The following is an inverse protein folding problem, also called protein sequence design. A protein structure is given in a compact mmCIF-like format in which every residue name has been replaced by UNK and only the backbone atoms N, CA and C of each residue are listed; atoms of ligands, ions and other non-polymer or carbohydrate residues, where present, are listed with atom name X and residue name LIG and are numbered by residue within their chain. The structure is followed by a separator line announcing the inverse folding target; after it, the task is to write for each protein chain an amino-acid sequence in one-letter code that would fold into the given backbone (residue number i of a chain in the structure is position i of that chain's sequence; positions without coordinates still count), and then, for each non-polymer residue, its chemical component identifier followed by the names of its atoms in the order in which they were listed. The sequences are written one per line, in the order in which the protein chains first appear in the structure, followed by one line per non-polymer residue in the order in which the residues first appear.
data_IF_989191610272
#
_entry.id   IF_989191610272
#
_cell.length_a   1.000
_cell.length_b   1.000
_cell.length_c   1.000
_cell.angle_alpha   90.00
_cell.angle_beta   90.00
_cell.angle_gamma   90.00
#
_symmetry.space_group_name_H-M   'P 1'
#
loop_
_entity.id
_entity.type
_entity.pdbx_description
1 polymer ?
#
# COMPACT_ATOMS: atom_id res chain seq x y z
N UNK A 1 -19.11 -8.95 -16.16
CA UNK A 1 -18.22 -10.13 -15.51
C UNK A 1 -19.10 -10.13 -14.07
N UNK A 2 -19.41 -11.10 -12.84
CA UNK A 2 -19.78 -11.06 -11.75
C UNK A 2 -18.62 -11.17 -10.78
N UNK A 3 -18.90 -10.61 -9.93
CA UNK A 3 -18.28 -10.13 -8.45
C UNK A 3 -17.28 -11.57 -8.03
N UNK A 4 -18.01 -12.70 -7.93
CA UNK A 4 -17.39 -13.84 -7.72
C UNK A 4 -15.70 -15.14 -9.07
N UNK A 5 -16.73 -14.19 -9.89
CA UNK A 5 -15.52 -14.10 -11.23
C UNK A 5 -13.74 -13.69 -10.70
N UNK A 6 -14.03 -11.86 -10.31
CA UNK A 6 -13.54 -10.83 -10.40
C UNK A 6 -12.88 -11.62 -8.86
N UNK A 7 -13.32 -12.00 -7.94
CA UNK A 7 -12.64 -13.05 -6.19
C UNK A 7 -11.75 -13.87 -6.78
N UNK A 8 -12.64 -14.49 -7.90
CA UNK A 8 -11.41 -16.15 -8.37
C UNK A 8 -10.30 -15.12 -8.78
N UNK A 9 -10.12 -14.67 -9.80
CA UNK A 9 -9.25 -13.99 -10.39
C UNK A 9 -7.97 -12.63 -9.42
N UNK A 10 -8.64 -12.01 -8.49
CA UNK A 10 -7.87 -11.29 -7.77
C UNK A 10 -7.35 -12.42 -7.20
N UNK A 11 -7.78 -13.11 -6.08
CA UNK A 11 -7.07 -14.30 -5.17
C UNK A 11 -5.81 -15.52 -5.68
N UNK A 12 -6.06 -15.52 -6.93
CA UNK A 12 -5.32 -16.18 -7.72
C UNK A 12 -3.92 -15.54 -7.38
N UNK A 13 -3.60 -14.66 -7.69
CA UNK A 13 -2.56 -13.30 -7.13
C UNK A 13 -2.74 -12.85 -6.12
N UNK A 14 -3.23 -12.35 -5.01
CA UNK A 14 -3.52 -11.85 -4.38
C UNK A 14 -4.24 -12.43 -3.02
N UNK A 15 -3.80 -13.56 -2.81
CA UNK A 15 -5.04 -14.63 -1.48
C UNK A 15 -4.89 -14.26 -0.03
N UNK A 16 -6.43 -14.50 -0.03
CA UNK A 16 -6.13 -13.55 1.41
C UNK A 16 -5.86 -14.35 2.36
N UNK A 17 -5.49 -15.63 2.22
CA UNK A 17 -4.99 -16.54 3.16
C UNK A 17 -3.19 -16.32 2.98
N UNK A 18 -2.87 -15.16 2.57
CA UNK A 18 -1.48 -14.54 2.22
C UNK A 18 -1.48 -13.30 3.09
N UNK A 19 -2.45 -12.56 3.51
CA UNK A 19 -2.80 -11.58 4.14
C UNK A 19 -2.21 -12.21 5.71
N UNK A 20 -1.44 -11.49 7.03
CA UNK A 20 -1.31 -11.31 8.22
C UNK A 20 -2.70 -11.78 8.71
N UNK A 21 -2.48 -13.18 10.23
CA UNK A 21 -3.35 -13.64 10.98
C UNK A 21 -3.98 -12.32 11.76
N UNK A 22 -3.54 -11.29 11.77
CA UNK A 22 -4.19 -10.62 12.61
C UNK A 22 -5.08 -9.52 11.55
N UNK A 23 -4.58 -9.26 10.53
CA UNK A 23 -5.54 -8.44 9.47
C UNK A 23 -7.09 -9.03 8.93
N UNK A 24 -7.73 -7.79 8.41
CA UNK A 24 -9.57 -8.25 7.60
C UNK A 24 -9.37 -7.50 6.12
N UNK A 25 -9.26 -8.95 5.72
CA UNK A 25 -8.83 -8.63 3.94
C UNK A 25 -10.17 -9.48 3.36
N UNK A 26 -10.50 -9.30 1.80
CA UNK A 26 -11.55 -9.87 1.05
C UNK A 26 -12.48 -8.81 1.27
N UNK A 27 -13.70 -9.76 1.05
CA UNK A 27 -15.37 -8.96 1.05
C UNK A 27 -15.58 -8.10 2.44
N UNK A 28 -15.75 -7.37 2.31
CA UNK A 28 -16.37 -6.46 3.97
C UNK A 28 -17.75 -6.32 3.68
N UNK A 29 -17.97 -5.69 2.62
CA UNK A 29 -19.74 -4.87 2.49
C UNK A 29 -20.28 -4.96 1.37
N UNK A 30 -21.27 -5.78 1.46
CA UNK A 30 -22.25 -5.83 0.26
C UNK A 30 -22.18 -7.25 -0.07
N UNK A 31 -21.98 -7.84 -1.36
CA UNK A 31 -21.97 -8.88 -2.24
C UNK A 31 -21.62 -8.96 -3.33
N UNK A 32 -20.69 -10.42 -3.55
CA UNK A 32 -20.53 -10.57 -5.05
C UNK A 32 -20.87 -11.50 -5.97
N UNK A 33 -22.42 -11.66 -5.43
CA UNK A 33 -23.30 -12.41 -6.06
C UNK A 33 -24.05 -11.18 -7.16
N UNK A 34 -23.67 -10.34 -8.13
CA UNK A 34 -24.02 -9.28 -8.83
C UNK A 34 -22.96 -9.14 -9.83
N UNK A 35 -23.20 -8.28 -10.89
CA UNK A 35 -22.36 -8.21 -11.98
C UNK A 35 -21.58 -6.82 -11.50
N UNK A 36 -20.45 -6.55 -11.90
CA UNK A 36 -19.51 -5.30 -11.71
C UNK A 36 -19.68 -4.13 -12.72
N UNK A 37 -20.39 -3.48 -12.40
CA UNK A 37 -20.54 -1.93 -13.92
C UNK A 37 -19.23 -1.29 -13.46
N UNK A 38 -18.42 -1.33 -12.42
CA UNK A 38 -17.01 -0.53 -12.67
C UNK A 38 -16.71 -0.80 -11.41
N UNK A 39 -15.29 -0.58 -11.02
CA UNK A 39 -14.64 -0.74 -10.23
C UNK A 39 -13.71 0.83 -9.61
N UNK A 40 -14.14 1.56 -8.47
CA UNK A 40 -12.71 2.22 -7.59
C UNK A 40 -11.67 1.40 -6.84
N UNK A 41 -10.24 2.02 -7.17
CA UNK A 41 -9.40 1.33 -6.33
C UNK A 41 -9.03 2.61 -5.78
N UNK A 42 -8.89 1.97 -4.71
CA UNK A 42 -8.29 3.74 -2.97
C UNK A 42 -7.70 3.18 -2.51
N UNK A 43 -7.15 3.91 -1.80
CA UNK A 43 -6.01 3.56 -0.35
C UNK A 43 -6.64 3.55 1.12
N UNK A 44 -7.63 4.57 1.18
CA UNK A 44 -8.53 4.74 2.36
C UNK A 44 -9.98 5.30 1.86
N UNK A 45 -11.19 4.89 2.13
CA UNK A 45 -12.35 5.07 2.26
C UNK A 45 -12.73 6.42 2.57
N UNK A 46 -13.54 6.94 1.93
CA UNK A 46 -13.68 8.42 2.96
C UNK A 46 -14.89 8.45 2.13
N UNK A 47 -16.17 9.66 2.40
CA UNK A 47 -17.37 9.54 1.65
C UNK A 47 -17.36 10.19 0.33
N UNK A 48 -15.98 10.90 0.41
CA UNK A 48 -15.53 11.16 -1.61
C UNK A 48 -15.34 10.10 -2.21
N UNK A 49 -14.42 9.16 -1.35
CA UNK A 49 -14.37 7.90 -2.45
C UNK A 49 -15.73 7.09 -3.16
N UNK A 50 -16.42 7.12 -2.05
CA UNK A 50 -18.08 6.85 -2.16
C UNK A 50 -18.79 7.87 -3.46
N UNK A 51 -18.62 8.69 -3.06
CA UNK A 51 -19.85 9.60 -3.97
C UNK A 51 -18.69 9.69 -5.32
N UNK A 52 -17.49 9.53 -5.61
CA UNK A 52 -16.78 9.12 -6.65
C UNK A 52 -17.16 7.96 -7.31
N UNK A 53 -17.09 6.95 -6.60
CA UNK A 53 -17.32 5.58 -7.76
C UNK A 53 -18.83 5.83 -7.50
N UNK A 54 -20.00 6.64 -7.40
CA UNK A 54 -21.38 6.78 -7.58
C UNK A 54 -21.44 7.85 -8.94
N UNK A 55 -20.63 8.69 -9.10
CA UNK A 55 -20.17 9.71 -10.25
C UNK A 55 -19.60 8.90 -11.65
N UNK A 56 -19.19 7.38 -11.18
CA UNK A 56 -18.27 6.79 -12.29
C UNK A 56 -19.01 5.71 -12.22
N UNK A 57 -20.06 5.25 -11.90
CA UNK A 57 -21.53 4.17 -12.04
C UNK A 57 -20.66 2.84 -11.38
N UNK A 58 -19.53 3.48 -10.97
CA UNK A 58 -19.16 2.31 -10.22
C UNK A 58 -19.47 1.38 -8.98
N UNK A 59 -19.66 -0.11 -8.57
CA UNK A 59 -20.36 -0.51 -7.70
C UNK A 59 -19.67 -1.35 -6.92
N UNK A 60 -18.47 -1.32 -7.44
CA UNK A 60 -17.23 -1.83 -6.14
C UNK A 60 -16.56 -1.05 -6.16
N UNK A 61 -15.94 -1.15 -4.90
CA UNK A 61 -14.60 -0.56 -4.06
C UNK A 61 -13.46 -1.71 -4.14
N UNK A 62 -12.86 -1.42 -4.59
CA UNK A 62 -11.48 -1.83 -4.19
C UNK A 62 -10.36 -1.16 -2.98
N UNK A 63 -10.23 -1.65 -1.72
CA UNK A 63 -10.02 -0.86 -1.13
C UNK A 63 -8.25 -1.58 -0.17
N UNK A 64 -7.36 -0.78 -0.03
CA UNK A 64 -6.41 -1.33 0.55
C UNK A 64 -6.63 -1.57 1.89
N UNK A 65 -6.62 -0.09 2.81
CA UNK A 65 -7.07 0.02 4.28
C UNK A 65 -8.22 -0.54 4.44
N UNK A 66 -8.50 -1.45 5.10
CA UNK A 66 -9.37 -2.38 5.51
C UNK A 66 -10.34 -1.01 6.19
N UNK A 67 -11.79 -0.87 6.28
CA UNK A 67 -12.67 -0.32 6.40
C UNK A 67 -13.01 -0.75 8.07
N UNK A 68 -13.45 -2.43 8.15
CA UNK A 68 -13.71 -2.70 9.35
C UNK A 68 -12.27 -3.36 9.88
N UNK A 69 -11.81 -2.73 10.49
CA UNK A 69 -10.10 -3.56 11.24
C UNK A 69 -10.33 -4.37 12.08
N UNK A 70 -11.36 -3.84 13.15
CA UNK A 70 -11.76 -4.51 13.95
C UNK A 70 -13.45 -4.63 13.99
N UNK A 71 -13.80 -6.19 14.89
CA UNK A 71 -15.06 -6.39 15.05
C UNK A 71 -15.97 -5.30 15.61
N UNK A 72 -17.13 -5.27 14.42
CA UNK A 72 -17.98 -3.88 14.95
C UNK A 72 -19.17 -4.45 16.20
N UNK A 73 -19.04 -3.90 17.08
CA UNK A 73 -20.41 -3.60 18.65
C UNK A 73 -21.30 -3.59 17.69
N UNK A 74 -21.71 -2.38 17.14
CA UNK A 74 -22.90 -2.13 16.93
C UNK A 74 -22.53 -0.70 15.39
N UNK A 75 -23.53 -0.67 14.74
CA UNK A 75 -23.42 0.42 13.86
C UNK A 75 -24.05 1.52 14.42
N UNK A 76 -24.10 2.80 14.29
CA UNK A 76 -24.20 4.03 14.46
C UNK A 76 -24.21 4.75 13.57
N UNK A 77 -25.12 5.10 13.04
CA UNK A 77 -24.94 5.51 11.44
C UNK A 77 -25.33 7.33 12.09
N UNK A 78 -24.36 8.21 12.94
CA UNK A 78 -23.99 9.67 13.23
C UNK A 78 -22.99 9.77 13.24
N UNK A 79 -22.09 8.39 13.67
CA UNK A 79 -20.70 8.33 13.51
C UNK A 79 -19.97 8.54 11.75
N UNK A 80 -18.82 8.65 11.93
CA UNK A 80 -18.38 8.38 10.42
C UNK A 80 -18.40 7.09 9.85
N UNK A 81 -18.05 6.04 10.72
CA UNK A 81 -17.95 4.81 10.31
C UNK A 81 -18.79 4.65 10.08
N UNK A 82 -20.45 4.61 10.87
CA UNK A 82 -21.20 4.04 10.68
C UNK A 82 -22.03 5.12 9.26
N UNK A 83 -21.64 6.53 8.61
CA UNK A 83 -22.11 6.98 7.69
C UNK A 83 -21.57 6.75 6.36
N UNK A 84 -20.21 5.67 6.79
CA UNK A 84 -19.63 5.03 5.54
C UNK A 84 -20.39 3.92 5.50
N UNK A 85 -20.58 3.16 5.66
CA UNK A 85 -21.42 1.88 6.23
C UNK A 85 -22.92 1.87 5.69
N UNK A 86 -23.43 3.28 5.61
CA UNK A 86 -24.69 3.45 5.85
C UNK A 86 -24.77 3.57 3.92
N UNK A 87 -23.92 4.27 3.71
CA UNK A 87 -24.00 4.90 2.47
C UNK A 87 -23.35 3.83 1.37
N UNK A 88 -22.68 3.18 1.86
CA UNK A 88 -22.05 1.54 0.77
C UNK A 88 -23.28 0.61 0.41
N UNK A 89 -24.01 0.75 1.68
CA UNK A 89 -25.06 -0.37 1.84
C UNK A 89 -26.42 0.09 1.17
N UNK A 90 -26.79 1.53 1.35
CA UNK A 90 -27.73 2.19 0.43
C UNK A 90 -27.59 2.25 -0.80
N UNK A 91 -26.28 2.85 -1.42
CA UNK A 91 -26.11 2.23 -3.00
C UNK A 91 -26.08 0.92 -3.27
N UNK A 92 -25.75 -0.28 -2.61
CA UNK A 92 -25.14 -1.08 -2.75
C UNK A 92 -24.31 -1.36 -4.00
N UNK A 93 -22.88 -0.57 -3.17
CA UNK A 93 -21.72 -0.78 -3.09
C UNK A 93 -21.08 -1.65 -2.69
N UNK A 94 -20.07 -2.80 -3.48
CA UNK A 94 -19.40 -3.89 -2.87
C UNK A 94 -18.22 -3.24 -2.57
N UNK A 95 -17.79 -3.39 -1.00
CA UNK A 95 -16.66 -3.03 -0.57
C UNK A 95 -15.59 -4.54 -0.33
N UNK A 96 -14.15 -4.16 -0.70
CA UNK A 96 -13.18 -5.57 -1.04
C UNK A 96 -11.81 -4.96 -1.07
N UNK A 97 -11.16 -5.94 0.20
CA UNK A 97 -10.32 -5.08 0.62
C UNK A 97 -8.62 -5.99 0.32
N UNK A 98 -8.19 -5.45 -0.01
CA UNK A 98 -6.42 -5.97 -0.69
C UNK A 98 -5.83 -5.43 0.14
N UNK A 99 -4.77 -5.91 1.39
CA UNK A 99 -4.19 -5.07 2.39
C UNK A 99 -3.09 -5.61 2.35
N UNK A 100 -2.41 -6.32 3.73
CA UNK A 100 -1.03 -7.18 3.66
C UNK A 100 -0.82 -8.27 2.96
N UNK A 101 -2.23 -9.38 2.21
CA UNK A 101 -2.07 -9.94 1.41
C UNK A 101 -1.19 -9.14 -0.32
N UNK A 102 -1.94 -8.01 -0.34
CA UNK A 102 -1.37 -7.42 -1.58
C UNK A 102 0.54 -6.38 -1.02
N UNK A 103 0.83 -6.05 0.02
CA UNK A 103 1.65 -5.91 0.29
C UNK A 103 3.13 -6.96 0.50
N UNK A 104 2.32 -8.46 0.87
CA UNK A 104 3.39 -9.41 0.88
C UNK A 104 3.85 -10.13 -0.92
N UNK A 105 2.41 -9.68 -1.41
CA UNK A 105 2.65 -11.02 -2.82
C UNK A 105 3.64 -10.41 -3.46
N UNK A 106 4.09 -11.53 -4.26
CA UNK A 106 5.26 -11.48 -5.54
C UNK A 106 5.07 -9.99 -6.53
N UNK A 107 3.89 -9.75 -7.22
CA UNK A 107 3.38 -8.91 -7.95
C UNK A 107 2.57 -7.82 -7.40
N UNK A 108 3.13 -7.22 -5.77
CA UNK A 108 2.25 -6.57 -4.70
C UNK A 108 3.15 -5.41 -5.20
N UNK A 109 2.82 -4.39 -3.51
CA UNK A 109 2.88 -3.17 -3.27
C UNK A 109 4.55 -3.29 -3.41
N UNK A 110 4.88 -3.98 -2.68
CA UNK A 110 6.61 -3.56 -2.48
C UNK A 110 7.49 -3.57 -3.76
N UNK A 111 7.07 -4.49 -4.42
CA UNK A 111 7.66 -4.65 -5.81
C UNK A 111 7.65 -3.44 -6.79
N UNK A 112 6.13 -2.96 -6.66
CA UNK A 112 5.86 -1.74 -7.18
C UNK A 112 6.43 -0.82 -7.05
N UNK A 113 6.81 -0.45 -6.38
CA UNK A 113 7.04 0.83 -5.40
C UNK A 113 9.03 0.40 -5.18
N UNK A 114 9.57 -0.65 -5.06
CA UNK A 114 10.98 -0.99 -6.15
C UNK A 114 11.03 -0.81 -7.30
N UNK A 115 9.93 -0.75 -8.77
CA UNK A 115 10.17 -0.58 -9.52
C UNK A 115 10.29 0.47 -9.38
N UNK A 116 9.03 1.39 -9.16
CA UNK A 116 9.42 2.82 -9.14
C UNK A 116 10.78 3.71 -8.87
N UNK A 117 11.50 3.29 -7.96
CA UNK A 117 13.01 3.82 -7.63
C UNK A 117 13.64 3.08 -8.49
N UNK A 118 13.09 2.68 -9.57
CA UNK A 118 14.15 1.75 -10.93
C UNK A 118 15.50 0.75 -9.60
N UNK A 119 15.03 0.12 -8.77
CA UNK A 119 15.44 -0.92 -7.92
C UNK A 119 15.65 -2.23 -9.44
N UNK A 120 16.93 -2.50 -9.63
CA UNK A 120 17.67 -3.65 -9.94
C UNK A 120 17.71 -5.00 -8.92
N UNK A 121 17.70 -5.97 -9.53
CA UNK A 121 17.93 -7.42 -8.70
C UNK A 121 17.40 -7.25 -7.37
N UNK A 122 15.51 -7.45 -7.50
CA UNK A 122 14.65 -7.45 -6.57
C UNK A 122 15.14 -8.44 -5.78
N UNK A 123 15.31 -8.43 -4.41
CA UNK A 123 15.35 -9.40 -3.58
C UNK A 123 14.16 -9.33 -1.97
N UNK A 124 13.49 -10.55 -1.63
CA UNK A 124 12.90 -10.05 -0.75
C UNK A 124 13.58 -9.59 0.45
N UNK A 125 12.90 -8.73 1.17
CA UNK A 125 13.34 -7.65 2.56
C UNK A 125 12.94 -9.10 3.82
N UNK A 126 12.04 -8.88 3.69
CA UNK A 126 11.55 -9.89 5.25
C UNK A 126 10.65 -11.18 4.63
N UNK A 127 11.48 -12.31 4.11
CA UNK A 127 10.68 -13.57 3.95
C UNK A 127 9.68 -14.05 4.64
N UNK A 128 8.24 -14.25 4.39
CA UNK A 128 7.50 -15.03 5.21
C UNK A 128 7.41 -16.65 4.44
N UNK A 129 7.62 -16.84 2.96
CA UNK A 129 8.01 -18.37 2.68
C UNK A 129 8.18 -17.77 1.05
N UNK A 130 8.67 -19.02 0.81
CA UNK A 130 9.25 -18.89 -0.87
C UNK A 130 9.22 -17.93 -2.16
N UNK A 131 7.67 -17.42 -1.92
CA UNK A 131 7.72 -16.37 -3.32
C UNK A 131 6.81 -14.77 -2.13
N UNK A 132 6.75 -15.05 -1.12
CA UNK A 132 5.97 -14.30 -0.07
C UNK A 132 6.82 -13.22 1.13
N UNK A 133 6.85 -11.37 1.00
CA UNK A 133 7.73 -10.93 1.28
C UNK A 133 7.31 -9.60 1.70
N UNK A 134 7.78 -9.31 3.08
CA UNK A 134 7.27 -7.83 3.85
C UNK A 134 8.74 -6.91 2.94
N UNK A 135 8.21 -5.89 2.04
CA UNK A 135 9.69 -5.27 1.48
C UNK A 135 10.56 -5.96 0.46
N UNK A 136 11.01 -5.39 0.16
CA UNK A 136 12.01 -5.39 -1.40
C UNK A 136 12.94 -4.79 -1.24
N UNK A 137 14.41 -5.39 -1.30
CA UNK A 137 15.78 -5.12 -1.35
C UNK A 137 16.14 -5.13 -2.73
N UNK A 138 17.13 -4.13 -3.47
CA UNK A 138 17.41 -3.75 -4.65
C UNK A 138 18.52 -2.89 -4.83
N UNK A 139 19.26 -2.73 -6.21
CA UNK A 139 20.09 -1.61 -6.10
C UNK A 139 19.79 -0.66 -7.18
N UNK A 140 20.47 0.76 -7.10
CA UNK A 140 20.42 1.96 -7.78
C UNK A 140 21.05 1.39 -8.84
N UNK A 141 20.86 2.22 -9.61
CA UNK A 141 21.47 1.93 -11.35
C UNK A 141 23.29 2.71 -10.92
N UNK A 142 23.42 3.73 -9.76
CA UNK A 142 24.64 4.14 -9.65
C UNK A 142 24.50 3.79 -7.75
N UNK A 143 25.95 4.37 -7.54
CA UNK A 143 26.11 4.87 -6.00
C UNK A 143 25.53 6.56 -6.24
N UNK A 144 24.42 6.99 -5.03
CA UNK A 144 24.22 8.09 -5.05
C UNK A 144 24.89 8.91 -3.16
N UNK A 145 25.02 10.40 -3.19
CA UNK A 145 25.14 11.03 -2.00
C UNK A 145 23.70 10.81 -1.12
N UNK A 146 23.80 11.04 -0.16
CA UNK A 146 22.64 11.33 1.02
C UNK A 146 21.86 12.13 0.19
N UNK A 147 22.43 13.87 -0.09
CA UNK A 147 21.72 14.59 -0.65
C UNK A 147 20.83 13.99 -2.05
N UNK A 148 21.70 13.56 -2.86
CA UNK A 148 20.93 12.99 -4.07
C UNK A 148 19.83 11.94 -3.98
N UNK A 149 20.14 10.86 -2.59
CA UNK A 149 19.39 9.76 -2.58
C UNK A 149 17.80 10.65 -2.13
N UNK A 150 17.75 11.68 -0.82
CA UNK A 150 16.87 12.25 -0.78
C UNK A 150 16.09 13.16 -2.13
N UNK A 151 16.58 14.11 -2.76
CA UNK A 151 16.20 14.56 -3.57
C UNK A 151 15.51 13.28 -4.83
N UNK A 152 16.20 12.35 -5.23
CA UNK A 152 15.20 11.25 -5.98
C UNK A 152 14.21 10.80 -5.31
N UNK A 153 14.16 10.28 -4.19
CA UNK A 153 13.19 9.47 -3.46
C UNK A 153 11.95 10.62 -3.48
N UNK A 154 11.97 12.27 -3.36
CA UNK A 154 11.16 12.35 -3.41
C UNK A 154 10.67 13.26 -4.43
N UNK A 155 11.19 13.01 -5.85
CA UNK A 155 10.79 12.98 -6.89
C UNK A 155 10.14 11.91 -7.30
N UNK A 156 10.65 10.98 -7.30
CA UNK A 156 10.02 9.46 -7.56
C UNK A 156 8.32 9.51 -7.01
N UNK A 157 8.09 9.85 -5.39
CA UNK A 157 7.00 9.58 -4.65
C UNK A 157 6.46 11.18 -4.94
N UNK A 158 6.65 12.34 -5.53
CA UNK A 158 6.66 13.43 -5.92
C UNK A 158 5.97 13.88 -4.01
N UNK A 159 7.07 13.40 -3.27
CA UNK A 159 6.78 14.72 -1.74
C UNK A 159 7.63 15.26 -1.64
N UNK A 160 6.42 16.47 -0.42
CA UNK A 160 7.18 17.95 -0.54
C UNK A 160 8.19 17.99 0.59
N UNK A 161 8.41 16.52 1.70
CA UNK A 161 9.20 16.44 2.48
C UNK A 161 9.37 15.19 2.80
N UNK A 162 10.39 14.64 3.43
CA UNK A 162 10.34 13.48 4.10
C UNK A 162 10.96 13.56 5.56
N UNK A 163 11.05 12.57 6.09
CA UNK A 163 12.25 12.91 7.32
C UNK A 163 13.59 11.66 7.53
N UNK A 164 14.68 12.89 7.59
CA UNK A 164 15.82 11.74 7.40
C UNK A 164 16.14 11.24 8.65
N UNK A 165 16.63 9.71 9.20
CA UNK A 165 16.80 9.37 10.47
C UNK A 165 18.35 8.96 10.03
N UNK A 166 19.57 8.86 10.80
CA UNK A 166 20.65 8.95 10.46
C UNK A 166 21.41 9.71 9.40
N UNK A 167 22.10 8.60 8.52
CA UNK A 167 22.81 9.62 7.35
C UNK A 167 24.04 9.19 7.28
N UNK A 168 24.83 8.80 7.71
CA UNK A 168 26.59 8.32 7.99
C UNK A 168 27.06 8.01 7.21
N UNK A 169 26.74 7.15 6.39
CA UNK A 169 27.33 6.79 4.94
C UNK A 169 27.76 8.06 3.83
N UNK A 170 28.84 7.55 3.00
CA UNK A 170 29.21 8.33 1.89
C UNK A 170 28.50 8.20 0.62
N UNK A 171 27.87 6.98 0.67
CA UNK A 171 26.89 6.46 -0.21
C UNK A 171 26.15 5.66 -0.18
N UNK A 172 25.10 5.70 -1.04
CA UNK A 172 23.82 4.72 -0.80
C UNK A 172 23.46 3.79 -2.32
N UNK A 173 23.85 2.79 -2.37
CA UNK A 173 23.32 2.06 -3.31
C UNK A 173 22.44 1.28 -3.32
N UNK A 174 22.54 0.04 -2.64
CA UNK A 174 21.53 -0.92 -1.92
C UNK A 174 20.67 -0.82 -1.10
N UNK A 175 19.52 -0.96 -1.46
CA UNK A 175 18.31 0.11 -1.09
C UNK A 175 17.01 -1.11 -0.62
N UNK A 176 15.99 -0.92 0.78
CA UNK A 176 15.19 -1.32 1.12
C UNK A 176 14.01 -0.23 1.49
N UNK A 177 12.50 -1.15 0.39
CA UNK A 177 12.05 -0.26 0.64
C UNK A 177 10.22 -1.64 1.04
N UNK A 178 9.81 -0.54 2.05
CA UNK A 178 8.65 -1.24 2.47
C UNK A 178 7.45 0.02 2.51
N UNK A 179 6.07 -0.27 1.78
CA UNK A 179 5.20 0.51 1.75
C UNK A 179 4.62 0.77 3.43
N UNK A 180 3.91 1.62 3.65
CA UNK A 180 2.83 1.59 4.90
C UNK A 180 4.19 1.66 6.11
N UNK A 181 3.56 0.93 7.45
CA UNK A 181 4.34 0.98 8.57
C UNK A 181 5.69 -0.11 8.53
N UNK A 182 6.40 0.79 8.12
CA UNK A 182 7.65 -0.70 7.77
C UNK A 182 8.61 -0.75 9.42
N UNK A 183 8.50 -0.31 10.15
CA UNK A 183 9.15 -0.59 11.58
C UNK A 183 10.10 -1.43 11.87
N UNK A 184 8.71 -2.84 11.74
CA UNK A 184 9.25 -3.90 12.16
C UNK A 184 10.18 -4.66 11.57
N UNK A 185 10.49 -4.34 10.28
CA UNK A 185 11.70 -4.87 9.86
C UNK A 185 12.91 -4.02 9.75
N UNK A 186 12.69 -2.58 10.33
CA UNK A 186 14.25 -2.07 10.26
C UNK A 186 15.56 -3.33 10.80
N UNK A 187 15.45 -4.06 11.33
CA UNK A 187 16.55 -4.66 12.10
C UNK A 187 16.67 -5.53 10.56
N UNK A 188 16.16 -6.27 10.20
CA UNK A 188 16.43 -7.21 9.26
C UNK A 188 16.95 -6.36 7.92
N UNK A 189 16.53 -5.36 7.57
CA UNK A 189 16.80 -4.52 6.28
C UNK A 189 18.53 -4.18 7.16
N UNK A 190 19.00 -4.24 7.86
CA UNK A 190 19.87 -3.58 8.69
C UNK A 190 20.74 -5.13 8.51
N UNK A 191 20.49 -6.25 9.00
CA UNK A 191 21.10 -7.43 8.99
C UNK A 191 21.30 -7.74 7.17
N UNK A 192 20.59 -7.39 6.35
CA UNK A 192 20.93 -7.76 5.25
C UNK A 192 22.02 -7.12 4.48
N UNK A 193 22.41 -5.86 5.21
CA UNK A 193 23.42 -5.39 4.98
C UNK A 193 22.80 -3.93 3.99
N UNK A 194 21.92 -3.50 3.67
CA UNK A 194 21.28 -2.59 2.69
C UNK A 194 21.77 -1.02 3.50
N UNK A 195 22.21 -0.13 2.38
CA UNK A 195 22.42 1.27 3.21
C UNK A 195 21.50 2.41 3.19
N UNK A 196 20.49 2.04 2.56
CA UNK A 196 19.69 3.10 2.94
C UNK A 196 17.71 1.72 3.39
N UNK A 197 17.23 2.51 4.27
CA UNK A 197 15.42 2.06 4.16
C UNK A 197 14.79 2.93 4.10
N UNK A 198 14.28 2.93 2.96
CA UNK A 198 12.86 3.35 3.00
C UNK A 198 11.35 3.19 3.24
N UNK A 199 10.72 3.82 4.25
CA UNK A 199 9.28 3.38 4.40
C UNK A 199 8.56 4.57 5.22
N UNK A 200 7.40 3.99 5.88
CA UNK A 200 6.48 5.61 6.49
C UNK A 200 6.32 4.68 7.87
N UNK A 201 6.12 5.43 8.70
CA UNK A 201 5.54 5.43 10.14
C UNK A 201 6.35 4.99 11.08
N UNK A 202 7.85 5.46 10.64
CA UNK A 202 9.28 5.19 11.72
C UNK A 202 8.58 5.66 13.32
N UNK A 203 8.64 4.51 14.21
CA UNK A 203 7.93 5.21 15.38
C UNK A 203 9.20 5.69 16.27
N UNK A 204 9.00 6.50 16.78
CA UNK A 204 10.32 7.51 17.60
C UNK A 204 11.62 6.33 18.23
N UNK A 205 10.91 5.82 18.67
CA UNK A 205 12.21 4.54 19.60
C UNK A 205 13.12 3.78 18.47
N UNK A 206 12.04 3.48 17.14
CA UNK A 206 12.60 2.65 16.24
C UNK A 206 14.20 3.54 15.22
N UNK A 207 13.38 4.80 15.39
CA UNK A 207 14.17 6.12 14.84
C UNK A 207 15.43 6.62 16.00
N UNK A 208 15.03 6.65 17.00
CA UNK A 208 16.37 6.70 17.89
C UNK A 208 17.57 5.29 17.67
N UNK A 209 16.98 4.25 17.65
CA UNK A 209 17.97 3.03 17.91
C UNK A 209 18.68 3.01 16.17
N UNK A 210 18.01 3.34 14.99
CA UNK A 210 18.46 3.02 14.02
C UNK A 210 19.47 4.22 13.97
N UNK A 211 19.25 5.66 14.47
CA UNK A 211 20.31 6.85 14.37
C UNK A 211 21.71 6.13 15.15
N UNK A 212 21.14 5.47 16.55
CA UNK A 212 22.09 5.14 17.34
C UNK A 212 23.31 4.07 16.74
N UNK A 213 22.87 2.90 15.89
CA UNK A 213 23.46 2.14 14.68
C UNK A 213 23.69 3.59 13.80
N UNK A 214 23.76 4.35 13.39
CA UNK A 214 24.09 5.20 12.27
C UNK A 214 23.45 4.69 10.78
N UNK A 215 22.43 3.94 10.83
CA UNK A 215 21.56 3.26 10.05
C UNK A 215 20.81 4.37 8.76
N UNK A 216 21.00 4.41 7.93
CA UNK A 216 20.19 5.43 7.34
C UNK A 216 18.57 4.88 7.10
N UNK A 217 17.49 5.87 7.53
CA UNK A 217 16.41 5.55 7.13
C UNK A 217 15.20 7.06 6.72
N UNK A 218 14.86 6.66 5.24
CA UNK A 218 14.09 7.97 4.67
C UNK A 218 12.34 7.50 5.01
N UNK A 219 11.87 7.72 5.65
CA UNK A 219 11.04 8.29 6.40
C UNK A 219 9.78 9.33 5.15
N UNK A 220 9.35 8.19 4.35
CA UNK A 220 8.60 8.95 3.03
C UNK A 220 7.25 9.38 3.37
N UNK A 221 6.32 8.90 4.91
CA UNK A 221 5.34 8.86 5.21
C UNK A 221 4.60 7.50 4.60
N UNK A 222 3.71 7.10 5.20
CA UNK A 222 2.51 5.88 4.77
C UNK A 222 1.94 6.22 3.55
N UNK A 223 1.33 7.87 3.05
CA UNK A 223 0.72 7.55 1.90
C UNK A 223 1.26 7.18 0.54
N UNK A 224 2.65 6.95 0.54
CA UNK A 224 2.90 6.94 -0.58
C UNK A 224 2.91 5.50 -1.28
N UNK A 225 2.01 4.47 -0.76
CA UNK A 225 1.43 3.34 -0.76
C UNK A 225 0.49 3.88 -2.05
N UNK A 226 -0.17 5.30 -1.99
CA UNK A 226 -1.25 5.63 -3.24
C UNK A 226 -0.88 5.26 -4.47
N UNK A 227 0.69 5.12 -4.73
CA UNK A 227 1.76 4.87 -6.07
C UNK A 227 1.59 3.50 -6.66
N UNK A 228 1.22 2.38 -5.83
CA UNK A 228 0.83 1.08 -5.88
C UNK A 228 -0.21 0.56 -6.27
N UNK A 229 -1.65 1.87 -5.91
CA UNK A 229 -2.42 1.38 -7.30
C UNK A 229 -2.41 1.38 -8.44
N UNK A 230 -1.92 3.10 -9.26
CA UNK A 230 -1.92 2.61 -10.66
C UNK A 230 -0.96 0.92 -10.52
N UNK A 231 -0.25 0.40 -9.77
CA UNK A 231 0.11 -0.66 -10.46
C UNK A 231 -0.90 -2.28 -10.33
N UNK A 232 -2.09 -1.65 -9.39
CA UNK A 232 -3.03 -2.52 -9.08
C UNK A 232 -3.94 -2.27 -10.29
N UNK A 233 -4.49 -1.32 -10.89
CA UNK A 233 -5.49 -0.80 -11.91
C UNK A 233 -4.85 -1.35 -13.22
N UNK A 234 -3.39 -1.51 -13.55
CA UNK A 234 -2.96 -1.67 -14.46
C UNK A 234 -3.01 -3.53 -14.67
N UNK A 235 -2.40 -4.06 -13.39
CA UNK A 235 -2.45 -5.38 -13.09
C UNK A 235 -4.09 -6.19 -13.13
N UNK A 236 -4.77 -5.75 -12.84
CA UNK A 236 -6.19 -5.93 -12.97
C UNK A 236 -6.76 -5.71 -14.55
N UNK A 237 -6.14 -5.19 -15.27
CA UNK A 237 -6.56 -4.62 -17.09
C UNK A 237 -6.23 -6.04 -17.70
N UNK A 238 -4.85 -6.43 -17.07
CA UNK A 238 -3.73 -7.43 -17.78
C UNK A 238 -4.54 -8.52 -17.69
N UNK A 239 -4.93 -9.27 -16.56
CA UNK A 239 -5.47 -10.12 -15.74
C UNK A 239 -7.38 -10.40 -16.61
N UNK A 240 -7.42 -9.21 -17.31
CA UNK A 240 -8.89 -9.69 -18.12
C UNK A 240 -10.21 -9.08 -17.34
N UNK A 241 -9.98 -7.88 -16.54
CA UNK A 241 -10.91 -7.87 -15.48
C UNK A 241 -11.93 -6.50 -16.88
N UNK A 242 -12.26 -7.17 -17.32
CA UNK A 242 -13.46 -6.35 -18.68
C UNK A 242 -14.20 -5.18 -18.20
N UNK A 243 -14.06 -4.84 -16.62
CA UNK A 243 -15.00 -3.53 -16.34
C UNK A 243 -14.51 -1.87 -16.29
N UNK A 244 -15.04 -1.03 -16.25
CA UNK A 244 -14.24 0.30 -16.14
C UNK A 244 -13.59 -0.24 -14.51
N UNK A 245 -12.31 0.20 -14.70
CA UNK A 245 -11.23 0.57 -13.38
C UNK A 245 -10.92 2.26 -13.68
N UNK A 246 -10.96 2.61 -12.70
CA UNK A 246 -10.30 4.33 -11.71
C UNK A 246 -9.75 3.83 -10.76
N UNK A 247 -8.66 4.80 -10.46
CA UNK A 247 -8.24 4.87 -9.59
C UNK A 247 -8.39 6.10 -8.97
N UNK A 248 -9.11 6.53 -7.78
CA UNK A 248 -9.56 7.22 -6.37
C UNK A 248 -8.72 8.65 -6.94
N UNK A 249 -8.77 9.42 -6.98
CA UNK A 249 -8.49 11.35 -7.57
C UNK A 249 -8.68 11.84 -6.03
N UNK A 250 -9.33 11.21 -4.85
CA UNK A 250 -9.63 11.95 -3.96
C UNK A 250 -8.28 11.96 -2.63
N UNK A 251 -7.36 12.60 -2.64
CA UNK A 251 -6.71 12.66 -1.63
C UNK A 251 -6.95 12.39 0.02
N UNK A 252 -6.40 11.38 0.15
CA UNK A 252 -6.78 10.39 2.19
C UNK A 252 -5.99 11.01 2.60
N UNK A 253 -4.53 11.84 2.09
CA UNK A 253 -3.52 12.18 3.23
C UNK A 253 -3.80 12.79 4.16
N UNK A 254 -3.33 12.74 5.82
CA UNK A 254 -4.33 13.84 6.60
C UNK A 254 -3.42 14.54 7.43
N UNK A 255 -2.38 14.29 6.58
CA UNK A 255 -1.14 15.47 6.93
C UNK A 255 -0.82 16.62 5.90
N UNK A 256 -0.88 17.68 6.31
CA UNK A 256 -0.37 18.96 6.10
C UNK A 256 0.96 19.16 5.78
N UNK A 257 2.20 19.03 4.93
CA UNK A 257 2.98 20.14 5.49
C UNK A 257 2.96 21.80 5.11
N UNK A 258 3.43 21.93 6.18
CA UNK A 258 3.59 23.68 7.00
C UNK A 258 4.65 24.42 6.73
#
# INVERSE_FOLDING_TARGET
MNGNEFKSIFETYFPTESAYEWDNVGLQVGTLNKDITGIVISLDLTLEVIDEALAKNANMIVLHHPLIFKPLKTIHTETYLGQLLQKLIQHGITLYVAHTNFDVAPMGMNLYLSSMLQLHDPEPLDSINEIESLGVIGTLDKAYSLDELVAYVKQVFQLDSLRLIGGDKETYQRIAITGGSGSSVINTAISKGVDAYISGDITYHHALDAKNLGFTILDVGHNIEKHALDGLASFLKEKGIGCPIHISKVNTNPYQVK
#
